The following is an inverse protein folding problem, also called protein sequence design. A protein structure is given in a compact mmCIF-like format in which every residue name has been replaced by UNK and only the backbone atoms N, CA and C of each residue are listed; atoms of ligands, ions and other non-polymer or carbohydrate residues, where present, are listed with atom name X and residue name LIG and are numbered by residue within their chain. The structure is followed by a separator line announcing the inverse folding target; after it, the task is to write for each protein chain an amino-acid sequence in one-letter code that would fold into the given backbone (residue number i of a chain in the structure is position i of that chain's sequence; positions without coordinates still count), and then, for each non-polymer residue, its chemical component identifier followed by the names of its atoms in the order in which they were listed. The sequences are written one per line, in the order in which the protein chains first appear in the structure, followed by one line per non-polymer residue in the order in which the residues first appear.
data_IF_944904733911
#
_entry.id   IF_944904733911
#
_cell.length_a   1.000
_cell.length_b   1.000
_cell.length_c   1.000
_cell.angle_alpha   90.00
_cell.angle_beta   90.00
_cell.angle_gamma   90.00
#
_symmetry.space_group_name_H-M   'P 1'
#
loop_
_entity.id
_entity.type
_entity.pdbx_description
1 polymer ?
#
# COMPACT_ATOMS: atom_id res chain seq x y z
N UNK A 1 11.53 55.62 25.68
CA UNK A 1 10.17 54.67 25.70
C UNK A 1 10.10 54.33 24.47
N UNK A 2 9.76 54.94 23.21
CA UNK A 2 9.36 54.31 21.99
C UNK A 2 10.45 53.57 21.14
N UNK A 3 11.69 53.31 21.10
CA UNK A 3 12.37 52.42 21.22
C UNK A 3 12.88 51.18 21.53
N UNK A 4 12.17 50.90 22.95
CA UNK A 4 12.25 49.70 23.13
C UNK A 4 10.91 49.06 23.05
N UNK A 5 9.92 49.74 22.50
CA UNK A 5 8.43 49.22 22.40
C UNK A 5 8.84 48.50 21.07
N UNK A 6 10.09 49.43 19.66
CA UNK A 6 9.96 48.43 18.76
C UNK A 6 10.60 47.28 18.51
N UNK A 7 11.85 47.07 19.38
CA UNK A 7 12.35 46.10 19.50
C UNK A 7 11.51 45.18 20.09
N UNK A 8 10.98 45.19 20.72
CA UNK A 8 9.69 43.98 22.18
C UNK A 8 8.41 44.16 20.32
N UNK A 9 8.41 44.33 19.66
CA UNK A 9 7.14 44.26 18.93
C UNK A 9 8.43 43.13 17.65
N UNK A 10 9.07 43.27 17.33
CA UNK A 10 10.18 42.39 15.99
C UNK A 10 11.03 41.11 17.32
N UNK A 11 10.48 40.87 18.18
CA UNK A 11 11.20 39.91 18.72
C UNK A 11 9.89 38.83 18.60
N UNK A 12 8.40 39.60 18.71
CA UNK A 12 7.03 38.89 18.82
C UNK A 12 7.24 38.42 17.39
N UNK A 13 7.36 38.70 16.23
CA UNK A 13 7.06 38.30 15.00
C UNK A 13 7.67 36.94 15.00
N UNK A 14 9.25 36.66 15.24
CA UNK A 14 9.86 35.62 14.81
C UNK A 14 9.66 34.84 15.43
N UNK A 15 8.26 34.65 16.61
CA UNK A 15 8.13 33.67 17.55
C UNK A 15 6.91 32.73 16.66
N UNK A 16 6.11 33.01 15.73
CA UNK A 16 5.13 32.79 14.85
C UNK A 16 5.41 32.25 13.82
N UNK A 17 7.06 31.72 13.32
CA UNK A 17 7.27 31.22 12.18
C UNK A 17 7.47 29.46 12.33
N UNK A 18 7.86 29.20 13.45
CA UNK A 18 7.80 27.68 13.88
C UNK A 18 6.92 26.69 14.27
N UNK A 19 5.60 26.91 13.09
CA UNK A 19 4.56 26.04 12.61
C UNK A 19 5.65 24.93 11.19
N UNK A 20 6.67 24.22 11.83
CA UNK A 20 7.74 23.52 10.57
C UNK A 20 6.16 21.84 11.03
N UNK A 21 5.79 21.94 9.52
CA UNK A 21 5.13 20.61 9.40
C UNK A 21 5.32 19.50 9.44
N UNK A 22 5.59 19.65 10.58
CA UNK A 22 6.29 18.02 11.08
C UNK A 22 5.52 16.60 10.07
N UNK A 23 5.91 16.69 8.92
CA UNK A 23 6.12 15.43 8.45
C UNK A 23 5.65 14.24 8.98
N UNK A 24 4.85 13.57 9.22
CA UNK A 24 4.73 12.48 10.02
C UNK A 24 5.79 11.58 9.72
N UNK A 25 6.98 11.19 10.69
CA UNK A 25 7.74 9.87 10.04
C UNK A 25 7.33 8.68 9.88
N UNK A 26 6.35 8.29 10.60
CA UNK A 26 5.38 6.94 10.82
C UNK A 26 5.21 6.82 9.03
N UNK A 27 5.59 5.37 8.66
CA UNK A 27 4.63 4.74 7.45
C UNK A 27 3.86 3.95 7.51
N UNK A 28 3.44 3.99 6.52
CA UNK A 28 1.66 3.36 6.27
C UNK A 28 2.18 2.03 5.28
N UNK A 29 1.75 1.09 5.01
CA UNK A 29 2.05 0.25 3.88
C UNK A 29 0.38 -0.26 3.92
N UNK A 30 -0.25 -0.39 2.80
CA UNK A 30 -1.69 -1.35 2.53
C UNK A 30 -1.03 -2.55 0.94
N UNK A 31 -1.02 -3.41 1.89
CA UNK A 31 -0.78 -4.80 0.88
C UNK A 31 -2.09 -5.20 0.20
N UNK A 32 -2.13 -5.35 -0.84
CA UNK A 32 -2.98 -6.20 -1.99
C UNK A 32 -2.87 -7.21 -2.52
N UNK A 33 -3.05 -8.53 -1.87
CA UNK A 33 -2.84 -10.13 -2.42
C UNK A 33 -3.82 -10.22 -3.26
N UNK A 34 -3.56 -10.44 -4.67
CA UNK A 34 -4.41 -11.64 -6.01
C UNK A 34 -4.32 -13.10 -5.46
N UNK A 35 -5.77 -12.70 -5.03
CA UNK A 35 -6.31 -14.49 -4.43
C UNK A 35 -6.88 -15.19 -5.84
N UNK A 36 -6.31 -14.87 -7.20
CA UNK A 36 -6.90 -15.23 -8.19
C UNK A 36 -6.21 -17.14 -8.11
N UNK A 37 -7.09 -18.12 -9.07
CA UNK A 37 -6.30 -19.08 -9.32
C UNK A 37 -5.21 -19.54 -9.50
N UNK A 38 -4.48 -18.63 -10.55
CA UNK A 38 -3.10 -18.26 -11.17
C UNK A 38 -2.03 -18.03 -10.24
N UNK A 39 -2.46 -16.94 -8.83
CA UNK A 39 -1.28 -16.65 -7.63
C UNK A 39 -1.47 -17.42 -6.94
N UNK A 40 -1.96 -18.69 -6.51
CA UNK A 40 -1.82 -19.43 -5.27
C UNK A 40 -0.73 -19.66 -4.73
N UNK A 41 0.21 -19.86 -5.61
CA UNK A 41 1.52 -20.43 -5.47
C UNK A 41 2.37 -19.39 -5.38
N UNK A 42 1.76 -18.28 -5.57
CA UNK A 42 2.66 -17.12 -5.02
C UNK A 42 2.85 -16.72 -3.57
N UNK A 43 1.36 -17.32 -2.94
CA UNK A 43 1.06 -16.98 -1.43
C UNK A 43 2.31 -16.93 -0.67
N UNK A 44 3.44 -17.69 -0.22
CA UNK A 44 4.56 -18.00 0.10
C UNK A 44 5.23 -16.54 -0.01
N UNK A 45 5.73 -16.36 -1.10
CA UNK A 45 6.16 -15.18 -1.11
C UNK A 45 5.29 -13.50 -0.84
N UNK A 46 4.19 -13.59 -0.30
CA UNK A 46 3.29 -12.47 0.28
C UNK A 46 3.41 -12.79 1.55
N UNK A 47 3.28 -14.08 2.21
CA UNK A 47 4.25 -14.24 3.85
C UNK A 47 5.52 -13.75 3.94
N UNK A 48 6.39 -14.36 3.01
CA UNK A 48 7.79 -13.60 3.21
C UNK A 48 7.82 -11.89 3.15
N UNK A 49 6.82 -11.69 2.49
CA UNK A 49 6.95 -9.71 2.53
C UNK A 49 5.95 -9.47 3.87
N UNK A 50 5.66 -10.38 3.80
CA UNK A 50 4.42 -9.54 5.63
C UNK A 50 5.43 -9.72 6.91
N UNK A 51 6.16 -10.99 6.78
CA UNK A 51 7.10 -11.02 7.70
C UNK A 51 8.19 -10.01 8.22
N UNK A 52 8.41 -9.33 6.67
CA UNK A 52 9.35 -8.70 6.61
C UNK A 52 9.25 -7.50 7.05
N UNK A 53 7.76 -6.72 6.34
CA UNK A 53 6.98 -5.64 6.90
C UNK A 53 7.36 -5.45 8.47
N UNK A 54 6.64 -6.84 9.45
CA UNK A 54 6.66 -6.76 10.64
C UNK A 54 7.69 -7.22 11.38
N UNK A 55 9.00 -7.57 10.98
CA UNK A 55 9.80 -7.30 11.36
C UNK A 55 10.76 -6.03 11.63
N UNK A 56 10.52 -4.95 10.58
CA UNK A 56 11.11 -3.84 10.36
C UNK A 56 10.04 -2.53 10.53
N UNK A 57 9.07 -2.95 10.74
CA UNK A 57 8.05 -1.44 11.54
C UNK A 57 8.05 -1.24 12.86
N UNK A 58 7.81 -0.48 12.89
CA UNK A 58 8.23 0.79 14.23
C UNK A 58 7.45 0.82 14.70
N UNK A 59 7.30 0.72 16.08
CA UNK A 59 5.72 1.82 16.99
C UNK A 59 5.32 3.01 15.99
N UNK A 60 4.42 2.77 15.64
CA UNK A 60 3.53 4.21 14.99
C UNK A 60 2.82 4.04 13.95
N UNK A 61 3.90 2.80 12.96
CA UNK A 61 3.84 2.20 11.99
C UNK A 61 2.63 2.04 11.35
N UNK A 62 2.19 2.13 10.04
CA UNK A 62 1.16 1.16 9.95
C UNK A 62 1.23 0.20 8.73
N UNK A 63 0.05 -0.98 9.08
CA UNK A 63 -0.12 -1.94 8.35
C UNK A 63 -1.15 -2.46 7.78
N UNK A 64 -2.00 -2.87 6.53
CA UNK A 64 -3.44 -3.46 6.46
C UNK A 64 -2.56 -4.56 4.93
N UNK A 65 -3.31 -5.71 5.11
CA UNK A 65 -3.14 -6.81 3.92
C UNK A 65 -4.59 -7.03 3.69
N UNK A 66 -4.77 -6.64 2.88
CA UNK A 66 -6.25 -6.86 2.05
C UNK A 66 -6.50 -7.93 0.57
N UNK A 67 -7.44 -8.88 0.77
CA UNK A 67 -7.27 -9.20 -0.81
C UNK A 67 -7.99 -8.85 -1.80
N UNK A 68 -7.36 -9.20 -2.86
CA UNK A 68 -8.37 -8.40 -4.30
C UNK A 68 -9.15 -9.83 -4.98
N UNK A 69 -10.60 -9.57 -4.81
CA UNK A 69 -10.88 -10.19 -5.12
C UNK A 69 -12.42 -9.77 -6.13
N UNK A 70 -13.68 -10.00 -6.31
CA UNK A 70 -14.72 -9.81 -7.02
C UNK A 70 -15.44 -8.96 -6.21
N UNK A 71 -15.28 -7.69 -7.13
CA UNK A 71 -16.02 -5.83 -6.64
C UNK A 71 -14.94 -5.47 -5.13
N UNK A 72 -13.86 -5.84 -5.23
CA UNK A 72 -12.92 -4.98 -4.35
C UNK A 72 -13.01 -3.81 -3.80
N UNK A 73 -12.70 -3.04 -2.36
CA UNK A 73 -13.56 -1.93 -2.05
C UNK A 73 -14.57 -2.38 -0.82
N UNK A 74 -14.14 -3.32 -0.25
CA UNK A 74 -15.18 -3.42 0.98
C UNK A 74 -14.26 -4.24 2.10
N UNK A 75 -14.75 -3.34 3.48
CA UNK A 75 -13.94 -3.81 4.84
C UNK A 75 -14.12 -5.41 5.01
N UNK A 76 -14.77 -5.85 4.24
CA UNK A 76 -15.09 -7.53 4.30
C UNK A 76 -13.46 -8.30 3.15
N UNK A 77 -13.05 -7.53 2.26
CA UNK A 77 -12.11 -7.82 2.27
C UNK A 77 -10.18 -7.41 2.57
N UNK A 78 -10.34 -6.62 3.90
CA UNK A 78 -9.44 -6.25 4.68
C UNK A 78 -9.07 -7.51 5.47
N UNK A 79 -8.17 -8.61 5.35
CA UNK A 79 -7.68 -9.63 6.19
C UNK A 79 -6.95 -8.95 7.54
N UNK A 80 -6.25 -7.86 7.42
CA UNK A 80 -6.09 -7.22 8.88
C UNK A 80 -5.30 -5.94 8.91
N UNK A 81 -5.84 -5.13 9.29
CA UNK A 81 -5.24 -3.96 9.73
C UNK A 81 -4.63 -3.44 11.25
N UNK A 82 -4.12 -2.86 10.99
CA UNK A 82 -3.41 -1.83 12.21
C UNK A 82 -2.15 -0.66 12.44
N UNK A 83 -2.32 -0.02 12.98
CA UNK A 83 -1.66 1.58 13.48
C UNK A 83 -0.69 0.62 15.15
N UNK A 84 0.32 0.07 14.75
CA UNK A 84 1.22 -0.14 16.03
C UNK A 84 1.12 1.29 17.13
N UNK A 85 0.87 0.17 18.37
CA UNK A 85 1.10 1.16 19.33
C UNK A 85 2.56 1.57 19.61
N UNK A 86 2.38 3.27 20.24
CA UNK A 86 3.53 4.01 20.35
C UNK A 86 4.76 2.82 21.81
N UNK A 87 3.77 1.76 22.51
CA UNK A 87 5.04 1.38 23.41
C UNK A 87 4.95 0.16 22.82
N UNK A 88 6.43 -0.56 22.64
CA UNK A 88 7.05 -1.75 22.07
C UNK A 88 6.32 -3.02 22.47
N UNK A 89 6.30 -3.01 23.66
CA UNK A 89 5.47 -3.90 24.08
C UNK A 89 4.13 -4.36 23.37
N UNK A 90 3.27 -3.53 23.37
CA UNK A 90 2.17 -3.76 22.75
C UNK A 90 2.39 -3.47 21.27
N UNK A 91 2.89 -3.05 20.62
CA UNK A 91 3.42 -3.35 19.44
C UNK A 91 4.49 -4.52 18.80
N UNK A 92 4.77 -5.01 19.61
CA UNK A 92 4.99 -6.66 19.33
C UNK A 92 3.60 -7.63 19.19
N UNK A 93 2.87 -7.86 20.74
CA UNK A 93 1.82 -8.15 20.89
C UNK A 93 0.74 -8.03 19.84
N UNK A 94 0.66 -6.78 19.08
CA UNK A 94 -0.03 -6.20 17.64
C UNK A 94 0.39 -6.86 16.42
N UNK A 95 2.24 -6.97 15.84
CA UNK A 95 2.45 -7.92 15.35
C UNK A 95 2.35 -9.60 14.97
N UNK A 96 2.29 -9.89 16.62
CA UNK A 96 1.83 -11.60 16.37
C UNK A 96 0.61 -11.84 16.41
N UNK A 97 -0.43 -10.86 16.86
CA UNK A 97 -2.26 -10.77 16.00
C UNK A 97 -2.00 -11.00 14.58
N UNK A 98 -1.56 -9.85 14.74
CA UNK A 98 -1.79 -9.71 12.62
C UNK A 98 -1.02 -10.86 11.98
N UNK A 99 -0.11 -11.53 12.57
CA UNK A 99 0.42 -12.28 11.82
C UNK A 99 -0.24 -13.44 12.05
N UNK A 100 -0.77 -14.19 12.94
CA UNK A 100 -1.98 -14.88 13.15
C UNK A 100 -3.07 -14.81 12.34
N UNK A 101 -3.56 -13.98 11.93
CA UNK A 101 -4.88 -13.27 11.35
C UNK A 101 -4.32 -13.67 9.49
N UNK A 102 -3.32 -13.35 9.26
CA UNK A 102 -3.17 -13.49 7.72
C UNK A 102 -2.25 -14.73 7.45
N UNK A 103 -1.94 -15.77 8.64
CA UNK A 103 -1.55 -16.90 8.18
C UNK A 103 -2.64 -18.26 8.23
N UNK A 104 -4.08 -17.18 9.02
CA UNK A 104 -5.36 -18.13 8.99
C UNK A 104 -6.01 -17.84 7.70
N UNK A 105 -5.89 -16.37 7.15
CA UNK A 105 -6.00 -16.23 6.11
C UNK A 105 -5.75 -16.96 4.70
N UNK A 106 -4.10 -17.27 4.87
CA UNK A 106 -3.51 -17.61 3.53
C UNK A 106 -4.00 -19.46 3.94
N UNK A 107 -4.43 -19.77 4.44
CA UNK A 107 -4.60 -21.12 5.07
C UNK A 107 -6.09 -21.86 4.47
N UNK A 108 -6.90 -20.67 4.86
CA UNK A 108 -8.55 -20.77 4.42
C UNK A 108 -8.51 -20.07 2.86
N UNK A 109 -7.71 -19.08 2.18
CA UNK A 109 -7.97 -18.90 1.28
C UNK A 109 -8.73 -19.32 0.13
N UNK A 110 -9.88 -19.67 -0.43
CA UNK A 110 -10.06 -19.92 -1.82
C UNK A 110 -10.10 -18.77 -2.81
N UNK A 111 -9.22 -19.55 -3.93
CA UNK A 111 -8.88 -18.93 -5.08
C UNK A 111 -10.49 -17.79 -5.14
N UNK A 112 -10.08 -16.60 -5.86
CA UNK A 112 -11.28 -15.99 -6.53
C UNK A 112 -11.66 -16.18 -8.29
N UNK A 113 -12.51 -16.10 -8.34
CA UNK A 113 -13.31 -16.10 -9.95
C UNK A 113 -12.60 -14.78 -10.82
N UNK A 114 -12.64 -13.28 -10.24
CA UNK A 114 -12.68 -12.09 -10.48
C UNK A 114 -11.56 -11.86 -9.88
N UNK A 115 -11.11 -10.52 -10.76
CA UNK A 115 -9.73 -9.45 -10.10
C UNK A 115 -10.03 -8.03 -10.29
N UNK A 116 -10.46 -7.67 -9.10
CA UNK A 116 -10.89 -5.95 -9.00
C UNK A 116 -9.69 -5.42 -8.23
N UNK A 117 -8.44 -5.22 -9.13
CA UNK A 117 -7.10 -3.99 -8.79
C UNK A 117 -7.62 -2.91 -8.70
N UNK A 118 -8.28 -2.45 -9.80
CA UNK A 118 -8.42 -0.99 -9.29
C UNK A 118 -9.68 -0.67 -8.06
N UNK A 119 -10.90 -1.34 -7.40
CA UNK A 119 -11.29 -1.02 -6.53
C UNK A 119 -10.30 -1.86 -4.98
N UNK A 120 -9.32 -2.61 -5.19
CA UNK A 120 -8.39 -2.63 -3.91
C UNK A 120 -7.45 -1.40 -3.96
N UNK A 121 -7.08 -1.01 -4.93
CA UNK A 121 -5.82 0.41 -5.14
C UNK A 121 -7.07 1.88 -4.66
N UNK A 122 -8.27 1.87 -4.69
CA UNK A 122 -9.22 2.81 -3.58
C UNK A 122 -9.33 2.89 -2.44
N UNK A 123 -9.46 1.37 -2.50
CA UNK A 123 -9.26 1.22 -0.58
C UNK A 123 -8.04 1.31 0.52
N UNK A 124 -7.15 0.78 -0.89
CA UNK A 124 -5.86 1.22 0.03
C UNK A 124 -5.38 2.79 -0.25
N UNK A 125 -5.61 3.56 -1.13
CA UNK A 125 -5.64 5.18 -0.68
C UNK A 125 -6.20 5.90 0.31
N UNK A 126 -7.73 5.23 0.66
CA UNK A 126 -8.84 5.88 2.09
C UNK A 126 -7.71 5.54 2.96
N UNK A 127 -7.25 3.97 3.14
CA UNK A 127 -7.15 3.98 4.79
C UNK A 127 -6.22 4.28 4.55
N UNK A 128 -4.76 4.61 3.84
CA UNK A 128 -3.49 5.28 3.96
C UNK A 128 -3.68 7.16 4.12
N UNK A 129 -4.84 7.66 3.64
CA UNK A 129 -4.92 8.81 3.87
C UNK A 129 -5.71 9.04 5.43
N UNK A 130 -6.16 8.06 5.54
CA UNK A 130 -6.63 8.24 7.00
C UNK A 130 -5.30 7.95 8.17
N UNK A 131 -4.52 7.04 7.94
CA UNK A 131 -3.49 7.05 8.76
C UNK A 131 -2.40 8.52 9.38
N UNK A 132 -2.55 9.39 8.41
CA UNK A 132 -1.89 10.24 8.55
C UNK A 132 -0.32 10.06 8.77
N UNK A 133 -0.15 8.92 7.91
CA UNK A 133 1.41 8.73 7.83
C UNK A 133 2.51 9.47 6.43
N UNK A 134 3.61 9.97 7.08
CA UNK A 134 4.31 11.08 5.83
C UNK A 134 4.60 10.20 4.33
N UNK A 135 4.98 8.73 5.02
CA UNK A 135 5.03 8.25 3.64
C UNK A 135 3.92 6.71 3.44
N UNK A 136 3.01 6.26 2.50
CA UNK A 136 2.24 6.14 2.37
C UNK A 136 2.29 5.00 0.81
N UNK A 137 2.58 3.92 1.06
CA UNK A 137 2.72 3.00 -0.33
C UNK A 137 1.73 1.43 0.14
N UNK A 138 1.30 1.93 -1.51
CA UNK A 138 0.55 0.75 -1.91
C UNK A 138 2.12 -0.52 -2.17
N UNK A 139 1.30 -1.98 -1.85
CA UNK A 139 1.87 -2.92 -2.46
C UNK A 139 0.90 -3.84 -3.25
N UNK A 140 1.25 -3.85 -4.39
CA UNK A 140 0.39 -4.66 -5.38
C UNK A 140 0.75 -6.30 -5.43
N UNK A 141 0.78 -7.17 -4.88
CA UNK A 141 1.03 -8.40 -5.37
C UNK A 141 0.10 -9.11 -6.38
N UNK A 142 0.18 -8.79 -7.83
CA UNK A 142 -0.62 -9.59 -8.37
C UNK A 142 0.26 -9.62 -9.83
N UNK A 143 -0.27 -10.00 -11.22
CA UNK A 143 0.03 -10.47 -12.42
C UNK A 143 -0.80 -8.76 -12.83
N UNK A 144 -1.34 -8.03 -12.05
CA UNK A 144 -1.82 -6.76 -13.35
C UNK A 144 -2.89 -7.09 -14.15
N UNK A 145 -3.06 -8.09 -14.51
CA UNK A 145 -4.62 -8.67 -15.13
C UNK A 145 -5.99 -8.21 -14.20
N UNK A 146 -6.29 -7.39 -14.52
CA UNK A 146 -7.17 -7.07 -14.14
C UNK A 146 -8.91 -7.74 -14.61
N UNK A 147 -9.79 -8.65 -13.90
CA UNK A 147 -10.76 -9.35 -14.41
C UNK A 147 -11.98 -9.00 -13.59
N UNK A 148 -12.83 -7.79 -14.40
CA UNK A 148 -14.45 -7.76 -13.57
C UNK A 148 -15.53 -8.33 -13.71
N UNK A 149 -16.56 -8.84 -12.50
CA UNK A 149 -17.30 -9.36 -12.24
C UNK A 149 -18.03 -8.80 -13.36
N UNK A 150 -19.06 -9.17 -13.87
CA UNK A 150 -20.25 -8.52 -14.79
C UNK A 150 -20.86 -7.36 -14.53
N UNK A 151 -20.93 -6.86 -14.74
CA UNK A 151 -21.47 -4.96 -14.19
C UNK A 151 -20.81 -4.44 -13.57
N UNK A 152 -20.03 -4.59 -13.43
CA UNK A 152 -18.61 -3.99 -12.34
C UNK A 152 -17.85 -3.12 -13.34
N UNK A 153 -17.57 -1.73 -13.43
CA UNK A 153 -17.32 -0.67 -13.89
C UNK A 153 -16.03 -0.16 -13.30
N UNK A 154 -14.78 0.31 -13.59
CA UNK A 154 -14.24 0.60 -13.20
C UNK A 154 -12.94 2.01 -14.22
N UNK A 155 -14.15 2.38 -14.96
CA UNK A 155 -13.13 3.16 -15.78
C UNK A 155 -13.48 4.86 -15.37
N UNK A 156 -12.80 4.74 -14.42
CA UNK A 156 -12.91 6.00 -13.65
C UNK A 156 -11.21 7.08 -13.34
N UNK A 157 -10.75 7.82 -13.56
CA UNK A 157 -9.52 8.51 -12.83
C UNK A 157 -9.12 7.59 -11.10
N UNK A 158 -7.92 7.09 -11.10
CA UNK A 158 -7.22 6.58 -9.81
C UNK A 158 -7.06 8.38 -9.37
N UNK A 159 -7.63 8.09 -7.78
CA UNK A 159 -7.38 9.53 -6.91
C UNK A 159 -5.93 8.70 -6.01
N UNK A 160 -4.46 9.09 -6.89
CA UNK A 160 -3.81 8.46 -5.88
C UNK A 160 -3.58 9.39 -4.60
N UNK A 161 -3.41 10.64 -4.02
CA UNK A 161 -3.05 11.53 -2.99
C UNK A 161 -2.10 11.23 -2.75
N UNK A 162 -0.80 11.59 -3.74
CA UNK A 162 0.39 11.17 -3.69
C UNK A 162 0.99 10.13 -2.84
N UNK A 163 0.16 8.68 -2.68
CA UNK A 163 1.04 7.62 -2.63
C UNK A 163 1.58 6.70 -3.49
N UNK A 164 2.61 6.24 -2.83
CA UNK A 164 3.81 5.40 -4.12
C UNK A 164 3.09 3.97 -4.39
N UNK A 165 2.74 3.41 -5.70
CA UNK A 165 2.70 2.12 -5.92
C UNK A 165 3.28 1.35 -6.29
N UNK A 166 3.74 -0.06 -5.99
CA UNK A 166 4.93 -0.75 -5.99
C UNK A 166 4.23 -2.11 -6.75
N UNK A 167 4.42 -2.16 -7.66
CA UNK A 167 4.09 -3.94 -8.22
C UNK A 167 5.20 -4.78 -8.00
N UNK A 168 4.58 -6.30 -7.21
CA UNK A 168 5.41 -7.04 -6.56
C UNK A 168 5.19 -8.53 -7.51
N UNK A 169 5.93 -8.64 -7.93
CA UNK A 169 6.29 -10.45 -8.65
C UNK A 169 5.35 -10.98 -9.85
N UNK A 170 5.22 -9.78 -10.83
CA UNK A 170 3.98 -9.54 -11.81
C UNK A 170 4.38 -10.61 -12.84
N UNK A 171 3.99 -11.44 -12.79
CA UNK A 171 3.83 -12.58 -13.33
C UNK A 171 3.71 -12.29 -15.00
N UNK A 172 4.55 -13.09 -15.91
CA UNK A 172 3.67 -13.28 -17.53
C UNK A 172 2.28 -14.27 -17.37
N UNK A 173 1.65 -14.13 -17.82
CA UNK A 173 0.33 -14.80 -18.27
C UNK A 173 0.92 -16.17 -19.43
N UNK A 174 -0.34 -16.79 -20.20
CA UNK A 174 0.30 -17.68 -20.79
C UNK A 174 -0.04 -17.14 -22.54
N UNK A 175 -0.91 -15.94 -22.39
CA UNK A 175 -1.60 -14.93 -23.42
C UNK A 175 0.13 -13.89 -23.84
N UNK A 176 0.72 -13.91 -22.70
CA UNK A 176 2.15 -13.12 -22.98
C UNK A 176 3.03 -13.91 -23.80
N UNK A 177 3.14 -15.10 -23.46
CA UNK A 177 3.93 -16.24 -24.57
C UNK A 177 3.83 -15.91 -25.88
N UNK A 178 2.11 -15.68 -25.91
CA UNK A 178 1.41 -15.76 -27.67
C UNK A 178 2.46 -14.30 -28.42
N UNK A 179 1.98 -13.74 -27.39
CA UNK A 179 2.27 -11.90 -27.52
C UNK A 179 2.61 -10.98 -26.31
N UNK A 180 3.92 -10.97 -26.19
CA UNK A 180 5.05 -10.37 -25.24
C UNK A 180 4.78 -8.71 -25.31
N UNK A 181 4.04 -8.19 -26.01
CA UNK A 181 3.71 -6.46 -26.06
C UNK A 181 2.49 -6.41 -25.01
N UNK A 182 1.61 -7.85 -24.74
CA UNK A 182 0.98 -7.43 -23.59
C UNK A 182 1.10 -7.80 -22.30
N UNK A 183 2.21 -8.36 -21.98
CA UNK A 183 2.88 -7.95 -20.78
C UNK A 183 3.22 -6.60 -20.81
N UNK A 184 4.04 -5.83 -21.21
CA UNK A 184 4.20 -3.95 -21.39
C UNK A 184 3.12 -3.46 -21.59
N UNK A 185 2.32 -3.57 -22.09
CA UNK A 185 0.69 -2.57 -21.92
C UNK A 185 0.21 -2.76 -20.96
N UNK A 186 0.18 -3.72 -20.35
CA UNK A 186 -0.49 -3.95 -18.94
C UNK A 186 0.21 -3.08 -18.03
N UNK A 187 1.51 -3.57 -17.69
CA UNK A 187 2.63 -3.01 -16.81
C UNK A 187 2.47 -1.24 -16.74
N UNK A 188 2.73 -1.00 -18.38
CA UNK A 188 2.46 0.57 -19.00
C UNK A 188 1.34 1.38 -18.60
N UNK A 189 0.12 0.70 -18.95
CA UNK A 189 -1.31 1.07 -18.23
C UNK A 189 -1.14 1.06 -17.18
N UNK A 190 -1.40 0.60 -15.75
CA UNK A 190 -0.80 0.70 -14.83
C UNK A 190 -0.26 2.30 -14.43
N UNK A 191 1.01 1.76 -14.74
CA UNK A 191 1.81 3.06 -14.30
C UNK A 191 1.13 4.17 -14.85
N UNK A 192 0.87 4.53 -16.32
CA UNK A 192 0.12 5.38 -16.40
C UNK A 192 -1.50 6.15 -15.68
N UNK A 193 -2.29 5.08 -15.33
CA UNK A 193 -2.95 5.71 -14.35
C UNK A 193 -2.80 6.28 -13.37
N UNK A 194 -1.78 5.28 -12.30
CA UNK A 194 -1.56 5.74 -10.81
C UNK A 194 -0.55 7.02 -11.58
N UNK A 195 0.36 7.40 -12.44
CA UNK A 195 1.19 8.62 -12.14
C UNK A 195 0.16 9.53 -12.44
N UNK A 196 -1.11 9.57 -13.87
CA UNK A 196 -2.02 10.15 -13.92
C UNK A 196 -2.90 10.57 -12.47
N UNK A 197 -3.31 9.62 -11.13
CA UNK A 197 -4.04 10.40 -10.52
C UNK A 197 -3.19 11.15 -9.17
N UNK A 198 -2.12 11.31 -10.20
CA UNK A 198 -0.87 12.00 -8.79
C UNK A 198 0.02 11.23 -7.53
N UNK A 199 0.08 9.69 -7.78
CA UNK A 199 0.94 8.64 -7.21
C UNK A 199 2.27 8.40 -8.36
N UNK A 200 3.08 7.67 -7.32
CA UNK A 200 4.73 7.53 -8.00
C UNK A 200 4.11 5.49 -8.09
N UNK A 201 4.97 5.26 -8.79
CA UNK A 201 4.74 3.88 -9.47
C UNK A 201 6.47 2.97 -9.48
N UNK A 202 6.50 2.28 -9.06
CA UNK A 202 7.45 0.88 -9.14
C UNK A 202 6.72 -0.32 -9.85
N UNK A 203 7.94 -1.40 -10.16
CA UNK A 203 7.85 -2.35 -10.80
C UNK A 203 9.22 -3.03 -9.76
N UNK A 204 8.77 -4.13 -9.18
CA UNK A 204 9.63 -5.18 -8.39
C UNK A 204 9.15 -6.75 -8.49
N UNK A 205 10.08 -7.39 -9.36
CA UNK A 205 10.06 -8.67 -9.66
C UNK A 205 11.26 -9.38 -8.81
N UNK A 206 11.75 -8.76 -8.08
CA UNK A 206 13.25 -9.25 -7.47
C UNK A 206 12.64 -8.49 -5.83
N UNK A 207 11.93 -9.54 -5.11
CA UNK A 207 11.81 -9.40 -3.54
C UNK A 207 12.72 -8.73 -2.34
N UNK A 208 14.23 -9.14 -3.15
CA UNK A 208 15.66 -8.41 -2.24
C UNK A 208 15.81 -7.24 -2.21
N UNK A 209 15.04 -6.46 -3.68
CA UNK A 209 15.00 -5.20 -3.79
C UNK A 209 14.32 -4.56 -2.82
N UNK A 210 13.35 -5.06 -2.66
CA UNK A 210 11.73 -4.53 -1.88
C UNK A 210 12.45 -3.88 -0.28
N UNK A 211 13.34 -4.68 0.41
CA UNK A 211 13.97 -4.18 1.47
C UNK A 211 14.76 -2.90 1.34
N UNK A 212 15.78 -2.72 0.47
CA UNK A 212 15.87 -1.42 0.30
C UNK A 212 15.19 -0.04 -0.22
N UNK A 213 14.13 -0.42 -0.82
CA UNK A 213 13.21 0.45 -1.14
C UNK A 213 12.21 1.19 0.25
N UNK A 214 12.03 -0.08 0.73
CA UNK A 214 11.23 0.04 2.72
C UNK A 214 11.58 1.16 3.28
N UNK A 215 13.14 1.10 3.24
CA UNK A 215 13.91 1.20 4.51
C UNK A 215 14.27 2.69 4.24
N UNK A 216 14.77 3.56 2.61
CA UNK A 216 14.76 4.46 2.04
C UNK A 216 13.86 5.56 2.11
#
# INVERSE_FOLDING_TARGET
MKRFILISIIGAVFLLGACADTTSRARSVFLLLDTSGTYQVAIEKARAIINYLLGTFEPGDSLAVARIDSGSFSEKDIVAKVTFDRRPSMATKQKRLFKEKVDQFIVQSKGSAYTDITGGVIQAVQYLNETGAGRRTILIFSDLKEDLAKGHIRDFPLEMNGCEAIALNVTKLRSDNVDPRQYFKRVEGWKKRVEAGGGSWRLLNDLERLERILEG
#
